data_IF_589198469749
#
_entry.id   IF_589198469749
#
_cell.length_a   1.000
_cell.length_b   1.000
_cell.length_c   1.000
_cell.angle_alpha   90.00
_cell.angle_beta   90.00
_cell.angle_gamma   90.00
#
_symmetry.space_group_name_H-M   'P 1'
#
loop_
_entity.id
_entity.type
_entity.pdbx_description
1 polymer ?
#
# COMPACT_ATOMS: atom_id res chain seq x y z
N UNK A 1 -14.10 -64.33 -3.91
CA UNK A 1 -14.32 -63.02 -3.77
C UNK A 1 -13.10 -62.41 -3.59
N UNK A 2 -13.79 -61.22 -5.16
CA UNK A 2 -12.70 -60.01 -5.56
C UNK A 2 -12.66 -59.24 -6.43
N UNK A 3 -14.29 -58.86 -6.08
CA UNK A 3 -14.87 -57.54 -7.05
C UNK A 3 -14.80 -56.34 -6.17
N UNK A 4 -14.21 -56.27 -4.99
CA UNK A 4 -14.10 -54.85 -3.72
C UNK A 4 -12.58 -54.48 -4.15
N UNK A 5 -11.68 -55.08 -4.28
CA UNK A 5 -10.67 -54.05 -4.17
C UNK A 5 -10.39 -53.50 -5.31
N UNK A 6 -10.71 -53.24 -6.48
CA UNK A 6 -10.33 -52.75 -7.33
C UNK A 6 -11.08 -51.04 -7.55
N UNK A 7 -12.38 -51.14 -7.41
CA UNK A 7 -13.45 -50.04 -7.09
C UNK A 7 -12.38 -49.11 -6.25
N UNK A 8 -12.54 -49.75 -4.90
CA UNK A 8 -11.67 -48.94 -3.75
C UNK A 8 -10.14 -48.17 -4.07
N UNK A 9 -9.31 -48.78 -4.74
CA UNK A 9 -8.21 -48.44 -5.11
C UNK A 9 -8.63 -47.35 -6.50
N UNK A 10 -9.88 -47.66 -7.40
CA UNK A 10 -10.10 -46.40 -8.02
C UNK A 10 -10.40 -44.96 -8.09
N UNK A 11 -11.47 -45.31 -6.48
CA UNK A 11 -11.64 -44.04 -5.49
C UNK A 11 -10.27 -43.63 -5.34
N UNK A 12 -9.88 -44.12 -4.22
CA UNK A 12 -8.77 -43.57 -3.94
C UNK A 12 -7.59 -42.90 -4.92
N UNK A 13 -7.18 -43.36 -6.06
CA UNK A 13 -6.75 -42.58 -6.90
C UNK A 13 -6.94 -41.60 -7.44
N UNK A 14 -8.83 -41.59 -7.80
CA UNK A 14 -9.51 -40.59 -8.26
C UNK A 14 -9.30 -39.10 -7.15
N UNK A 15 -9.22 -39.54 -5.69
CA UNK A 15 -9.32 -38.46 -5.16
C UNK A 15 -7.83 -37.75 -4.63
N UNK A 16 -7.28 -38.32 -5.08
CA UNK A 16 -5.84 -38.44 -5.21
C UNK A 16 -4.98 -37.19 -6.01
N UNK A 17 -5.50 -37.86 -7.16
CA UNK A 17 -5.66 -37.20 -8.40
C UNK A 17 -6.40 -35.86 -8.36
N UNK A 18 -8.07 -35.77 -7.83
CA UNK A 18 -8.94 -34.90 -8.39
C UNK A 18 -8.55 -33.73 -6.73
N UNK A 19 -7.64 -34.18 -5.65
CA UNK A 19 -7.50 -33.15 -4.67
C UNK A 19 -6.47 -31.87 -4.85
N UNK A 20 -5.36 -31.95 -5.70
CA UNK A 20 -4.95 -30.89 -6.20
C UNK A 20 -5.04 -30.10 -6.86
N UNK A 21 -5.73 -30.41 -7.87
CA UNK A 21 -6.43 -29.97 -9.18
C UNK A 21 -8.16 -28.50 -8.48
N UNK A 22 -8.34 -29.65 -7.31
CA UNK A 22 -9.58 -28.69 -6.58
C UNK A 22 -8.68 -27.39 -5.21
N UNK A 23 -7.44 -28.06 -5.11
CA UNK A 23 -6.61 -27.11 -4.36
C UNK A 23 -6.40 -25.77 -5.03
N UNK A 24 -5.57 -26.27 -6.56
CA UNK A 24 -4.85 -25.31 -7.24
C UNK A 24 -6.16 -24.35 -7.68
N UNK A 25 -7.34 -24.87 -8.42
CA UNK A 25 -8.49 -23.98 -8.54
C UNK A 25 -9.17 -22.96 -7.58
N UNK A 26 -8.84 -23.43 -6.40
CA UNK A 26 -8.93 -22.65 -5.31
C UNK A 26 -8.46 -21.98 -4.84
N UNK A 27 -7.05 -22.29 -4.79
CA UNK A 27 -5.70 -20.92 -4.66
C UNK A 27 -5.68 -20.14 -5.86
N UNK A 28 -6.29 -20.57 -6.70
CA UNK A 28 -6.19 -19.34 -8.05
C UNK A 28 -7.56 -18.47 -7.67
N UNK A 29 -8.42 -18.79 -7.17
CA UNK A 29 -9.93 -17.70 -6.72
C UNK A 29 -9.76 -17.08 -5.67
N UNK A 30 -8.72 -17.39 -4.49
CA UNK A 30 -8.61 -16.43 -3.40
C UNK A 30 -7.46 -15.99 -3.83
N UNK A 31 -7.35 -14.85 -4.24
CA UNK A 31 -5.89 -14.12 -4.84
C UNK A 31 -5.09 -14.08 -3.31
N UNK A 32 -4.16 -13.70 -3.31
CA UNK A 32 -3.13 -13.15 -2.23
C UNK A 32 -3.17 -12.28 -1.46
N UNK A 33 -4.68 -12.08 -0.63
CA UNK A 33 -4.55 -11.26 -0.18
C UNK A 33 -4.08 -11.51 1.88
N UNK A 34 -2.82 -11.35 1.73
CA UNK A 34 -2.50 -11.39 3.20
C UNK A 34 -3.05 -10.92 4.30
N UNK A 35 -3.69 -12.43 4.77
CA UNK A 35 -4.70 -12.02 6.29
C UNK A 35 -4.00 -11.15 7.05
N UNK A 36 -3.79 -9.49 7.23
CA UNK A 36 -2.87 -8.61 7.71
C UNK A 36 -4.21 -7.78 7.77
N UNK A 37 -4.80 -7.74 9.20
CA UNK A 37 -5.37 -6.69 9.86
C UNK A 37 -6.87 -5.96 9.47
N UNK A 38 -7.78 -6.48 9.67
CA UNK A 38 -9.15 -5.74 9.84
C UNK A 38 -8.64 -4.74 11.03
N UNK A 39 -8.87 -3.58 10.34
CA UNK A 39 -7.99 -2.31 11.05
C UNK A 39 -9.10 -1.99 12.16
N UNK A 40 -8.40 -2.14 13.25
CA UNK A 40 -9.17 -1.57 14.49
C UNK A 40 -9.63 -0.15 14.19
N UNK A 41 -10.69 0.20 14.61
CA UNK A 41 -10.92 1.58 13.85
C UNK A 41 -9.76 3.08 14.33
N UNK A 42 -9.34 3.51 13.70
CA UNK A 42 -8.68 4.41 14.49
C UNK A 42 -9.59 5.95 14.82
N UNK A 43 -9.55 6.48 16.07
CA UNK A 43 -10.10 7.22 16.08
C UNK A 43 -9.28 8.92 15.57
N UNK A 44 -7.96 8.93 15.65
CA UNK A 44 -7.53 10.07 15.79
C UNK A 44 -6.41 10.01 14.18
N UNK A 45 -5.70 10.69 13.44
CA UNK A 45 -4.89 10.86 12.84
C UNK A 45 -5.46 10.68 11.16
N UNK A 46 -4.45 9.72 9.91
CA UNK A 46 -4.90 9.82 9.08
C UNK A 46 -5.01 8.57 7.93
N UNK A 47 -5.16 7.72 6.86
CA UNK A 47 -4.61 6.85 6.36
C UNK A 47 -4.36 7.43 4.99
N UNK A 48 -3.60 6.44 3.93
CA UNK A 48 -3.10 6.94 2.87
C UNK A 48 -3.08 5.47 2.21
N UNK A 49 -3.89 5.40 1.24
CA UNK A 49 -4.95 4.25 0.49
C UNK A 49 -4.08 3.77 -0.38
N UNK A 50 -2.91 2.37 -0.67
CA UNK A 50 -2.46 2.05 -2.15
C UNK A 50 -3.22 1.05 -2.63
N UNK A 51 -3.68 1.13 -3.88
CA UNK A 51 -3.57 0.18 -5.09
C UNK A 51 -2.73 0.17 -5.60
N UNK A 52 -1.82 -1.46 -6.01
CA UNK A 52 -0.92 -1.53 -6.73
C UNK A 52 -1.64 -3.27 -7.20
N UNK A 53 -1.54 -2.85 -8.77
CA UNK A 53 -1.93 -4.00 -9.31
C UNK A 53 -0.60 -4.89 -10.22
N UNK A 54 0.29 -4.42 -10.19
CA UNK A 54 1.27 -5.24 -10.28
C UNK A 54 2.76 -4.88 -9.45
N UNK A 55 3.70 -6.18 -9.38
CA UNK A 55 4.78 -6.26 -8.40
C UNK A 55 5.35 -5.29 -7.01
N UNK A 56 6.02 -5.03 -6.92
CA UNK A 56 6.32 -4.36 -5.59
C UNK A 56 6.48 -2.73 -5.43
N UNK A 57 5.78 -2.47 -4.57
CA UNK A 57 5.97 -0.56 -4.29
C UNK A 57 6.65 -0.20 -2.70
N UNK A 58 7.05 0.71 -2.71
CA UNK A 58 7.72 1.72 -1.73
C UNK A 58 7.55 2.88 -1.20
N UNK A 59 6.29 3.24 -0.38
CA UNK A 59 5.98 4.59 0.00
C UNK A 59 6.92 5.29 0.85
N UNK A 60 7.52 6.53 0.61
CA UNK A 60 8.64 7.35 1.06
C UNK A 60 7.29 7.87 1.85
N UNK A 61 8.57 8.43 3.02
CA UNK A 61 7.77 9.59 4.12
C UNK A 61 8.88 10.74 4.03
N UNK A 62 8.94 11.63 4.33
CA UNK A 62 9.92 12.55 4.29
C UNK A 62 8.95 14.13 5.09
N UNK A 63 9.83 14.64 6.18
CA UNK A 63 9.44 15.36 7.37
C UNK A 63 9.76 17.16 6.64
N UNK A 64 8.97 17.58 6.58
CA UNK A 64 9.42 19.15 6.24
C UNK A 64 9.53 20.70 6.88
N UNK A 65 9.97 21.54 7.19
CA UNK A 65 9.79 21.79 8.58
C UNK A 65 8.67 23.48 7.58
N UNK A 66 8.85 23.43 6.22
CA UNK A 66 7.32 24.54 5.60
C UNK A 66 7.09 23.65 4.26
N UNK A 67 6.10 24.11 4.00
CA UNK A 67 5.46 23.87 2.59
C UNK A 67 6.36 24.06 1.58
N UNK A 68 7.36 24.95 1.66
CA UNK A 68 7.79 25.27 0.46
C UNK A 68 9.18 24.60 0.58
N UNK A 69 9.89 24.12 1.15
CA UNK A 69 10.52 22.96 1.80
C UNK A 69 10.14 21.72 1.42
N UNK A 70 8.75 21.13 1.69
CA UNK A 70 8.34 20.09 0.67
C UNK A 70 7.87 20.29 -1.05
N UNK A 71 8.67 21.58 -1.54
CA UNK A 71 8.43 21.85 -2.81
C UNK A 71 9.53 21.83 -3.40
N UNK A 72 10.28 22.25 -2.77
CA UNK A 72 11.85 22.24 -3.38
C UNK A 72 12.35 20.89 -4.16
N UNK A 73 11.76 20.01 -3.90
CA UNK A 73 12.10 18.72 -4.83
C UNK A 73 12.01 17.51 -3.57
N UNK A 74 12.34 16.43 -4.67
CA UNK A 74 11.31 15.15 -4.12
C UNK A 74 12.02 14.26 -3.04
N UNK A 75 12.88 14.77 -2.80
CA UNK A 75 13.82 14.17 -1.22
C UNK A 75 14.13 15.45 -0.83
N UNK A 76 13.95 16.59 -0.83
CA UNK A 76 13.75 17.67 0.04
C UNK A 76 13.75 17.37 1.35
N UNK A 77 13.77 17.69 2.38
CA UNK A 77 13.31 17.35 3.92
C UNK A 77 14.31 16.14 4.74
N UNK A 78 13.52 16.05 5.60
CA UNK A 78 14.50 14.69 6.48
C UNK A 78 13.53 13.79 6.11
N UNK A 79 14.00 12.64 5.52
CA UNK A 79 13.67 11.03 5.26
C UNK A 79 13.02 10.45 6.66
N UNK A 80 11.79 9.92 6.91
CA UNK A 80 11.29 9.89 8.19
C UNK A 80 11.09 8.22 7.63
N UNK A 81 10.83 7.61 7.08
CA UNK A 81 10.38 6.06 6.86
C UNK A 81 9.96 6.11 5.87
N UNK A 82 10.63 4.27 5.66
CA UNK A 82 9.65 4.04 3.79
C UNK A 82 8.92 2.50 4.57
N UNK A 83 7.80 1.98 3.59
CA UNK A 83 7.23 1.29 3.82
C UNK A 83 7.19 0.45 2.51
N UNK A 84 7.32 -0.74 2.47
CA UNK A 84 7.37 -1.33 1.00
C UNK A 84 6.05 -2.31 0.96
N UNK A 85 5.18 -2.58 0.23
CA UNK A 85 4.21 -4.08 -0.07
C UNK A 85 4.20 -4.30 -1.61
N UNK A 86 3.49 -5.17 -1.82
CA UNK A 86 3.09 -5.93 -3.00
C UNK A 86 2.09 -5.32 -3.40
N UNK A 87 1.39 -6.42 -4.82
CA UNK A 87 0.19 -6.13 -5.04
C UNK A 87 -0.82 -6.32 -4.05
N UNK A 88 -1.80 -5.20 -4.27
CA UNK A 88 -2.69 -5.57 -3.23
C UNK A 88 -3.98 -4.47 -3.83
N UNK A 89 -5.41 -4.91 -3.58
CA UNK A 89 -6.64 -4.21 -3.55
C UNK A 89 -6.70 -3.01 -2.83
N UNK A 90 -6.40 -1.55 -2.01
CA UNK A 90 -6.98 -1.44 -1.09
C UNK A 90 -6.54 -1.44 0.24
N UNK A 91 -4.49 -1.58 0.16
CA UNK A 91 -3.90 -1.62 1.22
C UNK A 91 -3.98 0.15 1.96
N UNK A 92 -4.33 -0.20 3.54
CA UNK A 92 -4.44 0.87 4.09
C UNK A 92 -3.33 1.38 5.08
N UNK A 93 -2.96 2.12 4.93
CA UNK A 93 -1.52 2.76 5.52
C UNK A 93 -2.38 3.81 6.85
N UNK A 94 -2.12 3.41 8.25
CA UNK A 94 -2.39 4.22 9.24
C UNK A 94 -1.46 5.21 9.68
N UNK A 95 -1.61 6.56 9.95
CA UNK A 95 -0.73 7.65 10.35
C UNK A 95 -1.24 8.59 11.30
N UNK A 96 -0.75 7.64 12.87
CA UNK A 96 -1.77 8.19 13.75
C UNK A 96 -0.79 9.01 15.13
N UNK A 97 0.44 8.82 14.75
CA UNK A 97 1.51 9.43 15.51
C UNK A 97 2.59 10.52 14.60
N UNK A 98 2.30 11.82 14.99
CA UNK A 98 3.00 12.59 14.40
C UNK A 98 5.20 12.48 14.08
N UNK A 99 5.36 12.49 13.46
CA UNK A 99 6.87 12.61 13.72
C UNK A 99 7.62 13.70 14.54
N UNK A 100 8.30 12.69 15.59
CA UNK A 100 9.12 13.53 16.77
C UNK A 100 10.71 14.26 16.88
N UNK A 101 10.06 15.02 15.65
CA UNK A 101 10.82 16.75 15.49
C UNK A 101 10.31 17.14 15.19
N UNK A 102 10.46 18.53 16.29
CA UNK A 102 9.24 19.83 16.69
C UNK A 102 10.00 20.63 15.40
N UNK A 103 10.50 20.47 15.29
CA UNK A 103 11.09 21.51 13.31
C UNK A 103 10.37 20.91 12.18
N UNK A 104 9.41 19.51 12.50
CA UNK A 104 8.35 19.36 11.78
C UNK A 104 7.21 19.63 11.08
N UNK A 105 6.72 20.78 10.06
CA UNK A 105 5.44 20.80 10.24
C UNK A 105 4.71 20.55 9.12
N UNK A 106 5.16 19.65 7.74
CA UNK A 106 4.56 18.85 7.14
C UNK A 106 5.10 17.58 6.76
N UNK A 107 4.32 16.56 6.44
CA UNK A 107 4.72 15.07 5.85
C UNK A 107 4.77 15.32 4.32
N UNK A 108 5.43 14.76 3.77
CA UNK A 108 5.27 14.14 2.08
C UNK A 108 5.60 12.86 2.17
N UNK A 109 4.37 12.36 1.05
CA UNK A 109 4.67 10.99 0.84
C UNK A 109 4.74 10.89 -0.64
N UNK A 110 5.25 9.96 -1.30
CA UNK A 110 5.27 9.30 -2.70
C UNK A 110 5.40 7.51 -2.93
N UNK A 111 5.11 7.38 -3.51
CA UNK A 111 5.45 6.08 -4.22
C UNK A 111 6.33 5.74 -5.58
N UNK A 112 7.46 5.12 -4.89
CA UNK A 112 7.97 4.57 -6.47
C UNK A 112 7.98 3.26 -6.48
N UNK A 113 7.69 2.52 -7.90
CA UNK A 113 7.95 0.87 -7.98
C UNK A 113 9.11 0.24 -7.06
N UNK A 114 8.88 -0.69 -6.43
CA UNK A 114 10.21 -1.39 -5.97
C UNK A 114 11.00 -1.67 -6.44
N UNK A 115 12.28 -2.51 -5.64
CA UNK A 115 13.55 -2.88 -6.68
C UNK A 115 13.21 -4.21 -7.50
N UNK A 116 13.66 -4.14 -8.79
CA UNK A 116 13.45 -4.97 -9.67
C UNK A 116 11.83 -5.31 -10.21
N UNK A 117 10.82 -4.14 -9.76
CA UNK A 117 9.26 -4.14 -10.38
C UNK A 117 9.40 -3.30 -11.96
N UNK A 118 8.32 -3.51 -12.36
CA UNK A 118 8.38 -2.91 -13.74
C UNK A 118 7.87 -1.24 -13.21
N UNK A 119 8.18 -0.81 -13.91
CA UNK A 119 8.87 1.03 -14.05
C UNK A 119 6.84 1.20 -14.28
N UNK A 120 6.45 2.12 -13.68
CA UNK A 120 5.08 2.76 -13.78
C UNK A 120 4.51 4.17 -12.64
N UNK A 121 3.78 4.36 -12.96
CA UNK A 121 3.72 6.04 -12.18
C UNK A 121 2.41 5.50 -11.26
N UNK A 122 2.10 6.25 -9.79
CA UNK A 122 1.52 5.99 -9.18
C UNK A 122 0.28 8.14 -9.68
N UNK A 123 -0.83 7.32 -9.85
CA UNK A 123 -1.50 8.53 -9.56
C UNK A 123 -1.99 8.92 -8.36
N UNK A 124 -2.76 10.16 -8.02
CA UNK A 124 -2.75 10.61 -6.50
C UNK A 124 -4.38 10.86 -6.41
N UNK A 125 -4.84 10.22 -6.09
CA UNK A 125 -6.39 11.11 -5.23
C UNK A 125 -6.19 11.83 -3.78
N UNK A 126 -6.16 12.97 -3.60
CA UNK A 126 -6.39 13.27 -2.96
C UNK A 126 -7.68 13.89 -1.88
N UNK A 127 -7.44 13.30 -0.53
CA UNK A 127 -8.67 13.50 0.33
C UNK A 127 -8.76 15.12 0.76
N UNK A 128 -9.67 15.13 1.64
CA UNK A 128 -10.32 16.34 1.53
C UNK A 128 -10.31 16.92 3.24
N UNK A 129 -9.24 17.15 3.47
CA UNK A 129 -8.63 17.88 4.79
C UNK A 129 -7.90 19.00 4.30
N UNK A 130 -7.99 20.20 5.56
CA UNK A 130 -7.14 21.85 5.74
C UNK A 130 -5.74 21.43 5.41
N UNK A 131 -5.43 22.12 4.21
CA UNK A 131 -3.95 21.84 4.33
C UNK A 131 -3.26 20.79 3.71
N UNK A 132 -3.92 19.79 3.13
CA UNK A 132 -3.63 18.59 2.50
C UNK A 132 -3.20 19.26 0.99
N UNK A 133 -2.42 19.22 0.65
CA UNK A 133 -2.02 19.56 -0.84
C UNK A 133 -1.50 18.08 -1.90
N UNK A 134 -0.95 18.43 -2.98
CA UNK A 134 -0.36 17.78 -3.73
C UNK A 134 1.07 18.38 -4.38
N UNK A 135 2.08 17.57 -5.52
CA UNK A 135 2.83 17.92 -5.68
C UNK A 135 3.19 17.56 -7.08
N UNK A 136 3.61 17.42 -8.03
CA UNK A 136 4.54 16.72 -8.76
C UNK A 136 5.48 16.80 -9.21
N UNK A 137 6.27 16.08 -9.12
CA UNK A 137 8.06 16.28 -9.46
C UNK A 137 8.58 15.35 -10.68
N UNK A 138 9.36 15.81 -11.50
CA UNK A 138 9.75 14.94 -12.38
C UNK A 138 10.61 14.02 -11.46
N UNK A 139 11.25 12.88 -11.91
CA UNK A 139 12.58 12.28 -11.05
C UNK A 139 12.35 10.90 -12.05
N UNK A 140 13.77 11.14 -12.66
CA UNK A 140 14.09 9.60 -13.35
C UNK A 140 13.18 9.56 -14.12
N UNK A 141 13.04 10.90 -15.13
CA UNK A 141 11.82 11.31 -16.57
C UNK A 141 10.80 11.13 -16.62
N UNK A 142 10.22 10.83 -15.28
CA UNK A 142 8.75 10.57 -15.18
C UNK A 142 8.21 11.33 -13.54
N UNK A 143 7.00 11.63 -14.40
CA UNK A 143 6.31 12.10 -13.37
C UNK A 143 6.26 11.07 -11.55
N UNK A 144 6.32 11.99 -10.80
CA UNK A 144 6.08 11.06 -9.81
C UNK A 144 5.32 12.37 -8.72
N UNK A 145 3.81 11.73 -8.18
CA UNK A 145 2.74 12.28 -7.77
C UNK A 145 3.13 12.42 -6.09
N UNK A 146 2.97 13.26 -5.49
CA UNK A 146 3.32 13.50 -3.72
C UNK A 146 2.23 14.24 -3.24
N UNK A 147 1.76 13.03 -2.13
CA UNK A 147 0.63 13.70 -1.41
C UNK A 147 1.70 14.91 0.13
N UNK A 148 1.31 15.67 0.70
CA UNK A 148 1.68 16.96 1.29
C UNK A 148 0.45 16.74 2.47
N UNK A 149 1.05 16.13 3.53
CA UNK A 149 -0.03 16.17 4.68
C UNK A 149 0.34 17.02 5.91
N UNK A 150 -0.24 18.34 6.51
CA UNK A 150 0.14 19.16 7.60
C UNK A 150 0.29 17.96 8.89
N UNK A 151 1.40 18.56 9.74
CA UNK A 151 1.22 17.28 11.22
C UNK A 151 -0.17 18.04 12.14
N UNK A 152 -0.58 18.67 11.75
CA UNK A 152 -1.86 19.17 12.44
C UNK A 152 -2.82 17.61 12.40
N UNK A 153 -3.07 17.23 11.06
CA UNK A 153 -3.47 16.20 10.37
C UNK A 153 -3.63 14.77 11.33
N UNK A 154 -2.51 14.56 12.38
CA UNK A 154 -1.94 13.33 13.42
C UNK A 154 -3.37 13.47 14.24
N UNK A 155 -3.72 14.40 14.87
CA UNK A 155 -4.59 15.05 15.68
C UNK A 155 -5.63 15.05 15.80
N UNK A 156 -6.48 15.36 14.23
CA UNK A 156 -7.45 15.25 13.48
C UNK A 156 -8.21 14.24 14.03
N UNK A 157 -9.87 14.09 13.84
CA UNK A 157 -10.39 12.83 13.46
C UNK A 157 -10.31 11.79 11.85
N UNK A 158 -9.92 10.26 12.67
CA UNK A 158 -9.66 9.57 11.39
C UNK A 158 -10.08 10.03 10.04
N UNK A 159 -9.37 10.39 8.72
CA UNK A 159 -10.02 10.50 7.21
C UNK A 159 -8.76 9.76 6.55
N UNK A 160 -9.11 9.51 5.43
CA UNK A 160 -8.34 9.03 4.29
C UNK A 160 -7.97 10.54 4.13
N UNK A 161 -6.44 10.72 3.66
CA UNK A 161 -5.93 12.06 3.17
C UNK A 161 -5.31 11.85 1.36
N UNK A 162 -5.23 10.28 1.17
CA UNK A 162 -5.06 9.88 -0.38
C UNK A 162 -4.70 8.63 -0.55
N UNK A 163 -5.44 8.50 -2.21
CA UNK A 163 -5.00 7.19 -2.64
C UNK A 163 -4.05 7.15 -3.48
N UNK A 164 -3.27 6.25 -3.99
CA UNK A 164 -2.22 6.38 -4.36
C UNK A 164 -3.15 5.27 -5.11
N UNK A 165 -3.30 5.18 -7.06
CA UNK A 165 -3.17 3.90 -7.71
C UNK A 165 -2.03 3.86 -9.12
N UNK A 166 -1.86 2.56 -9.38
CA UNK A 166 -1.02 2.57 -10.87
C UNK A 166 -2.10 1.77 -12.58
#
# INVERSE_FOLDING_TARGET
MSKGFGALFFIIAAFFIAAPFVFFIVSLRTGSEVKGISVPGYSTGFSVVVNSSHGTWDLYQYGCADLDECREGLFSGKKISMTSGGETSSYTLPFVTAPNSGDISYVKFFIKPGWGSVQRIFSLDVGTYPGVANAEFDAEGKKVNVLIVPTEAFTASHFIAGSFSD
#
